data_IF_980936602107
#
_entry.id   IF_980936602107
#
_cell.length_a   1.000
_cell.length_b   1.000
_cell.length_c   1.000
_cell.angle_alpha   90.00
_cell.angle_beta   90.00
_cell.angle_gamma   90.00
#
_symmetry.space_group_name_H-M   'P 1'
#
loop_
_entity.id
_entity.type
_entity.pdbx_description
1 polymer ?
#
# COMPACT_ATOMS: atom_id res chain seq x y z
N UNK A 1 -41.54 -1.19 -42.93
CA UNK A 1 -40.10 -1.18 -42.48
C UNK A 1 -40.14 -0.86 -41.05
N UNK A 2 -39.29 -1.91 -40.41
CA UNK A 2 -39.31 -1.64 -38.92
C UNK A 2 -38.09 -1.98 -38.44
N UNK A 3 -36.97 -0.73 -38.30
CA UNK A 3 -35.18 -1.07 -37.88
C UNK A 3 -34.91 -1.20 -36.48
N UNK A 4 -35.26 -2.71 -36.25
CA UNK A 4 -34.44 -3.31 -34.89
C UNK A 4 -33.48 -2.66 -34.79
N UNK A 5 -32.83 -1.80 -33.71
CA UNK A 5 -32.08 -1.12 -33.06
C UNK A 5 -31.09 -2.61 -31.97
N UNK A 6 -30.46 -3.23 -32.49
CA UNK A 6 -29.87 -4.29 -31.65
C UNK A 6 -28.69 -3.10 -30.61
N UNK A 7 -29.29 -2.83 -29.09
CA UNK A 7 -28.20 -2.39 -28.41
C UNK A 7 -27.43 -3.43 -28.34
N UNK A 8 -25.92 -2.71 -28.77
CA UNK A 8 -25.04 -4.16 -27.34
C UNK A 8 -24.09 -3.45 -26.58
N UNK A 9 -25.55 -4.54 -25.48
CA UNK A 9 -24.90 -4.44 -23.82
C UNK A 9 -23.29 -4.73 -23.62
N UNK A 10 -22.61 -4.02 -23.37
CA UNK A 10 -21.23 -3.71 -22.86
C UNK A 10 -21.08 -4.35 -21.45
N UNK A 11 -21.31 -5.57 -21.10
CA UNK A 11 -20.87 -6.70 -20.22
C UNK A 11 -19.25 -5.61 -19.70
N UNK A 12 -18.76 -4.79 -18.70
CA UNK A 12 -17.85 -4.65 -18.10
C UNK A 12 -17.38 -5.21 -17.35
N UNK A 13 -16.95 -6.30 -17.67
CA UNK A 13 -15.88 -7.48 -16.86
C UNK A 13 -14.89 -6.45 -16.00
N UNK A 14 -15.55 -6.44 -14.60
CA UNK A 14 -14.91 -5.80 -13.57
C UNK A 14 -13.93 -6.79 -13.46
N UNK A 15 -12.39 -6.92 -13.45
CA UNK A 15 -11.61 -7.47 -13.34
C UNK A 15 -11.41 -7.24 -11.92
N UNK A 16 -11.58 -8.33 -11.10
CA UNK A 16 -11.21 -8.02 -9.46
C UNK A 16 -9.43 -7.92 -9.71
N UNK A 17 -9.29 -6.68 -9.30
CA UNK A 17 -8.16 -6.67 -8.82
C UNK A 17 -7.56 -7.90 -7.77
N UNK A 18 -6.61 -8.88 -8.27
CA UNK A 18 -6.20 -9.76 -7.73
C UNK A 18 -4.74 -9.22 -6.82
N UNK A 19 -5.17 -8.94 -5.64
CA UNK A 19 -4.30 -8.51 -4.41
C UNK A 19 -3.67 -9.52 -3.69
N UNK A 20 -2.38 -9.39 -3.23
CA UNK A 20 -1.63 -10.74 -2.72
C UNK A 20 -2.17 -10.93 -1.22
N UNK A 21 -1.78 -12.10 -0.66
CA UNK A 21 -2.92 -12.48 0.29
C UNK A 21 -1.53 -12.50 1.66
N UNK A 22 -2.41 -11.40 2.40
CA UNK A 22 -2.42 -10.50 3.56
C UNK A 22 -2.60 -11.66 4.44
N UNK A 23 -1.26 -11.78 5.16
CA UNK A 23 -1.93 -12.93 6.76
C UNK A 23 -2.64 -12.67 7.76
N UNK A 24 -3.23 -13.46 8.42
CA UNK A 24 -4.18 -12.95 9.42
C UNK A 24 -3.11 -12.14 10.24
N UNK A 25 -4.07 -11.52 11.05
CA UNK A 25 -3.34 -10.47 11.82
C UNK A 25 -4.30 -10.59 13.21
N UNK A 26 -3.11 -10.33 14.36
CA UNK A 26 -3.90 -10.52 15.73
C UNK A 26 -3.95 -9.65 15.92
N UNK A 27 -4.79 -9.26 17.07
CA UNK A 27 -5.41 -8.05 17.57
C UNK A 27 -4.34 -6.76 17.83
N UNK A 28 -3.15 -7.12 18.28
CA UNK A 28 -1.63 -6.00 18.18
C UNK A 28 -1.29 -5.61 16.89
N UNK A 29 -0.93 -6.23 15.62
CA UNK A 29 -0.67 -6.16 14.34
C UNK A 29 -1.75 -5.51 13.87
N UNK A 30 -3.42 -5.28 14.01
CA UNK A 30 -4.52 -4.55 13.85
C UNK A 30 -4.50 -3.47 14.48
N UNK A 31 -4.37 -2.95 15.20
CA UNK A 31 -3.74 -1.68 16.15
C UNK A 31 -2.94 -0.91 15.51
N UNK A 32 -2.15 -1.81 15.37
CA UNK A 32 -0.95 -1.03 14.85
C UNK A 32 -0.62 -0.96 12.55
N UNK A 33 -1.91 -1.64 12.50
CA UNK A 33 -1.53 -1.36 10.75
C UNK A 33 -0.78 -2.31 10.31
N UNK A 34 -0.14 -3.44 10.22
CA UNK A 34 0.42 -4.08 9.70
C UNK A 34 0.43 -5.16 9.07
N UNK A 35 0.79 -6.28 8.31
CA UNK A 35 0.71 -7.60 8.12
C UNK A 35 2.06 -8.72 8.93
N UNK A 36 1.61 -9.67 9.68
CA UNK A 36 3.45 -10.17 10.08
C UNK A 36 4.16 -10.87 8.39
N UNK A 37 3.04 -10.78 7.50
CA UNK A 37 3.98 -11.38 6.29
C UNK A 37 2.85 -11.08 5.16
N UNK A 38 2.96 -10.72 4.26
CA UNK A 38 2.46 -11.14 3.26
C UNK A 38 3.05 -12.09 2.11
N UNK A 39 2.21 -12.63 1.39
CA UNK A 39 2.43 -13.59 0.32
C UNK A 39 2.26 -13.42 -0.97
N UNK A 40 2.89 -13.51 -1.79
CA UNK A 40 2.89 -13.07 -3.78
C UNK A 40 3.51 -14.40 -4.35
N UNK A 41 2.85 -14.31 -5.67
CA UNK A 41 2.96 -15.25 -6.73
C UNK A 41 2.63 -14.71 -7.96
N UNK A 42 3.60 -14.90 -8.56
CA UNK A 42 3.72 -13.84 -9.84
C UNK A 42 3.89 -12.19 -9.82
N UNK A 43 3.37 -12.08 -11.32
CA UNK A 43 3.39 -10.10 -11.11
C UNK A 43 4.49 -10.03 -11.66
N UNK A 44 4.15 -8.35 -11.75
CA UNK A 44 5.38 -7.89 -11.73
C UNK A 44 5.75 -6.85 -10.34
N UNK A 45 7.11 -7.39 -9.48
CA UNK A 45 7.89 -6.54 -8.87
C UNK A 45 8.34 -5.10 -9.10
N UNK A 46 7.86 -3.98 -8.11
CA UNK A 46 7.96 -2.70 -8.63
C UNK A 46 9.06 -2.36 -6.94
N UNK A 47 9.93 -2.18 -7.26
CA UNK A 47 11.00 -1.79 -6.08
C UNK A 47 11.22 -0.18 -5.99
N UNK A 48 10.49 0.47 -4.83
CA UNK A 48 9.81 1.86 -4.71
C UNK A 48 11.01 2.42 -4.06
N UNK A 49 12.03 3.39 -4.95
CA UNK A 49 12.89 4.12 -3.68
C UNK A 49 12.72 4.81 -2.57
N UNK A 50 13.31 5.66 -2.04
CA UNK A 50 13.32 5.83 -0.71
C UNK A 50 12.30 7.20 -1.23
N UNK A 51 11.17 7.20 -0.29
CA UNK A 51 10.06 8.76 -1.28
C UNK A 51 10.31 9.74 0.59
N UNK A 52 10.83 10.98 0.15
CA UNK A 52 10.64 12.47 0.64
C UNK A 52 9.97 13.52 0.53
N UNK A 53 9.55 14.34 0.88
CA UNK A 53 8.82 15.49 0.39
C UNK A 53 9.20 17.00 1.86
N UNK A 54 9.50 17.73 1.29
CA UNK A 54 10.27 19.22 1.47
C UNK A 54 8.75 19.97 0.80
N UNK A 55 8.29 19.69 -0.09
CA UNK A 55 7.26 20.66 -1.07
C UNK A 55 5.92 19.59 -1.12
N UNK A 56 5.15 20.05 -0.92
CA UNK A 56 3.60 19.08 -1.58
C UNK A 56 3.67 18.55 -3.71
N UNK A 57 2.37 18.81 -3.68
CA UNK A 57 2.15 18.14 -5.39
C UNK A 57 1.72 19.95 -6.13
N UNK A 58 1.70 21.02 -4.99
CA UNK A 58 1.36 22.44 -5.27
C UNK A 58 2.67 23.02 -5.04
N UNK A 59 3.55 22.42 -4.89
CA UNK A 59 4.71 23.72 -4.62
C UNK A 59 5.03 24.11 -3.19
N UNK A 60 4.06 23.97 -2.10
CA UNK A 60 3.99 24.53 -0.91
C UNK A 60 5.21 23.90 0.04
N UNK A 61 5.89 24.55 0.56
CA UNK A 61 7.10 24.15 1.84
C UNK A 61 6.46 23.63 2.86
N UNK A 62 6.84 22.23 2.85
CA UNK A 62 6.31 21.47 4.21
C UNK A 62 7.14 20.75 4.77
N UNK A 63 8.21 21.38 4.59
CA UNK A 63 9.42 21.05 5.78
C UNK A 63 9.32 20.90 7.13
N UNK A 64 9.35 20.45 7.69
CA UNK A 64 9.28 20.23 9.31
C UNK A 64 7.59 19.43 9.89
N UNK A 65 7.04 19.64 8.50
CA UNK A 65 5.42 19.35 8.85
C UNK A 65 5.13 17.70 8.31
N UNK A 66 5.53 16.82 9.67
CA UNK A 66 5.33 15.47 9.68
C UNK A 66 4.09 14.69 8.71
N UNK A 67 2.82 15.50 8.89
CA UNK A 67 1.58 15.07 8.54
C UNK A 67 1.51 15.27 6.95
N UNK A 68 1.92 16.65 6.74
CA UNK A 68 1.68 16.70 5.14
C UNK A 68 2.85 16.05 4.32
N UNK A 69 3.97 15.85 5.29
CA UNK A 69 5.23 15.04 4.11
C UNK A 69 4.10 13.44 4.48
N UNK A 70 4.03 12.75 5.34
CA UNK A 70 3.41 11.77 5.59
C UNK A 70 2.20 11.12 4.08
N UNK A 71 1.23 12.47 3.83
CA UNK A 71 0.65 12.65 2.81
C UNK A 71 0.94 12.39 1.66
N UNK A 72 2.20 13.26 1.37
CA UNK A 72 3.03 13.74 -0.08
C UNK A 72 3.67 12.85 0.03
N UNK A 73 4.19 11.85 0.36
CA UNK A 73 5.01 10.39 0.39
C UNK A 73 4.49 9.63 0.14
N UNK A 74 3.19 9.29 0.91
CA UNK A 74 1.96 8.12 -0.32
C UNK A 74 1.70 8.13 -1.29
N UNK A 75 2.08 9.79 -1.60
CA UNK A 75 1.13 10.27 -2.98
C UNK A 75 2.26 10.06 -4.30
N UNK A 76 3.67 10.13 -3.97
CA UNK A 76 4.38 10.18 -5.06
C UNK A 76 4.37 8.24 -4.96
N UNK A 77 4.69 7.22 -3.61
CA UNK A 77 4.02 5.89 -3.51
C UNK A 77 3.49 5.32 -4.89
N UNK A 78 2.43 5.92 -4.48
CA UNK A 78 0.95 5.68 -5.28
C UNK A 78 1.22 6.07 -6.71
N UNK A 79 2.19 7.42 -6.96
CA UNK A 79 2.41 8.22 -8.66
C UNK A 79 3.46 7.23 -9.25
N UNK A 80 4.31 6.69 -8.17
CA UNK A 80 5.04 5.50 -8.90
C UNK A 80 4.52 4.74 -9.74
N UNK A 81 3.63 3.69 -8.88
CA UNK A 81 2.79 2.54 -9.06
C UNK A 81 2.19 2.46 -9.92
N UNK A 82 1.51 3.35 -10.23
CA UNK A 82 0.15 4.03 -10.96
C UNK A 82 1.22 4.15 -12.79
N UNK A 83 2.39 4.30 -12.63
CA UNK A 83 3.11 4.48 -13.98
C UNK A 83 3.21 3.03 -14.71
N UNK A 84 2.90 1.90 -13.76
CA UNK A 84 3.16 0.61 -14.39
C UNK A 84 1.40 0.26 -13.65
N UNK A 85 0.51 0.20 -14.13
CA UNK A 85 -0.51 0.32 -13.90
C UNK A 85 -1.25 -0.34 -12.46
N UNK A 86 -0.61 -0.22 -11.10
CA UNK A 86 -0.69 -0.40 -10.18
C UNK A 86 -1.14 0.46 -8.98
N UNK A 87 -1.37 0.95 -7.69
CA UNK A 87 -1.95 1.51 -6.62
C UNK A 87 -1.35 1.37 -5.12
N UNK A 88 -1.39 1.96 -4.16
CA UNK A 88 -1.29 1.72 -2.74
C UNK A 88 -1.89 0.34 -2.95
N UNK A 89 -2.50 -0.88 -3.37
CA UNK A 89 -3.25 -1.42 -2.80
C UNK A 89 -2.06 -2.53 -3.10
N UNK A 90 -1.42 -2.41 -4.16
CA UNK A 90 -0.45 -3.16 -4.53
C UNK A 90 1.21 -3.27 -3.90
N UNK A 91 1.23 -2.21 -2.72
CA UNK A 91 1.76 -2.51 -1.27
C UNK A 91 2.34 -3.93 -0.55
N UNK A 92 2.99 -4.19 -0.49
CA UNK A 92 2.85 -5.79 0.34
C UNK A 92 4.36 -5.70 1.28
N UNK A 93 5.01 -4.94 0.82
CA UNK A 93 6.14 -4.18 2.55
C UNK A 93 6.34 -2.53 2.06
N UNK A 94 6.59 -2.58 3.58
CA UNK A 94 7.19 -1.03 3.39
C UNK A 94 8.24 -1.16 4.51
N UNK A 95 9.18 -0.25 4.56
CA UNK A 95 10.44 0.26 5.34
C UNK A 95 10.01 2.04 5.85
N UNK A 96 9.58 1.82 7.09
CA UNK A 96 9.44 3.62 7.14
C UNK A 96 10.41 3.99 8.20
N UNK A 97 10.99 5.00 7.87
CA UNK A 97 11.97 5.49 8.71
C UNK A 97 11.34 6.95 9.26
N UNK A 98 11.35 7.56 10.47
CA UNK A 98 11.06 8.84 11.00
C UNK A 98 12.17 9.79 11.93
N UNK A 99 12.09 10.68 11.81
CA UNK A 99 12.89 11.53 12.98
C UNK A 99 13.05 11.41 14.08
N UNK A 100 11.73 10.88 14.73
CA UNK A 100 11.02 11.58 15.91
C UNK A 100 10.03 10.31 16.37
N UNK A 101 11.01 9.91 17.39
CA UNK A 101 9.92 8.35 18.00
C UNK A 101 8.01 8.52 18.12
N UNK A 102 8.08 9.77 18.84
CA UNK A 102 7.01 10.40 18.88
C UNK A 102 5.73 10.52 17.84
N UNK A 103 6.26 10.25 16.47
CA UNK A 103 5.58 9.98 15.46
C UNK A 103 5.10 9.01 15.39
N UNK A 104 5.46 8.18 15.91
CA UNK A 104 5.72 6.47 15.69
C UNK A 104 3.91 6.02 15.86
N UNK A 105 3.12 6.79 16.85
CA UNK A 105 1.74 6.83 16.74
C UNK A 105 0.34 7.34 16.18
N UNK A 106 1.11 8.80 15.62
CA UNK A 106 0.30 9.42 14.73
C UNK A 106 0.56 8.76 13.39
N UNK A 107 1.55 8.29 12.79
CA UNK A 107 1.92 7.39 11.92
C UNK A 107 1.02 6.30 11.49
N UNK A 108 0.91 5.53 12.49
CA UNK A 108 0.16 4.72 12.55
C UNK A 108 -1.44 4.80 12.60
N UNK A 109 -2.28 5.66 13.00
CA UNK A 109 -2.61 6.30 12.78
C UNK A 109 -3.58 6.80 10.92
N UNK A 110 -2.22 7.48 10.31
CA UNK A 110 -2.16 8.31 9.40
C UNK A 110 -2.49 6.91 8.32
N UNK A 111 -1.46 5.75 8.25
CA UNK A 111 -1.63 5.00 7.86
C UNK A 111 -2.92 3.99 7.45
N UNK A 112 -3.72 3.69 8.58
CA UNK A 112 -5.03 3.10 8.42
C UNK A 112 -5.82 4.29 6.94
N UNK A 113 -5.96 5.26 6.56
CA UNK A 113 -6.79 6.14 6.29
C UNK A 113 -6.18 5.79 4.29
N UNK A 114 -4.61 5.53 4.84
CA UNK A 114 -4.07 5.22 2.91
C UNK A 114 -4.61 3.11 2.86
N UNK A 115 -4.55 2.52 3.58
CA UNK A 115 -4.84 1.13 3.88
C UNK A 115 -6.20 0.70 3.78
N UNK A 116 -7.38 1.43 3.38
CA UNK A 116 -8.52 1.38 4.01
C UNK A 116 -9.34 -0.28 4.15
N UNK A 117 -9.14 -1.20 3.32
CA UNK A 117 -9.24 -2.49 2.91
C UNK A 117 -8.84 -3.26 3.98
N UNK A 118 -8.28 -2.45 5.03
CA UNK A 118 -6.95 -3.15 5.82
C UNK A 118 -6.55 -4.73 5.84
N UNK A 119 -5.86 -4.39 4.05
CA UNK A 119 -4.65 -4.84 3.58
C UNK A 119 -3.10 -4.40 3.74
N UNK A 120 -3.09 -4.65 5.31
CA UNK A 120 -2.08 -3.43 5.50
C UNK A 120 -0.83 -4.40 4.79
N UNK A 121 0.13 -3.63 4.72
CA UNK A 121 1.99 -4.34 4.57
C UNK A 121 2.52 -4.65 5.30
N UNK A 122 3.37 -5.70 4.57
CA UNK A 122 4.39 -5.72 6.01
C UNK A 122 5.39 -5.02 6.21
N UNK A 123 5.33 -3.87 7.63
CA UNK A 123 5.85 -3.23 7.72
C UNK A 123 6.75 -3.24 9.16
N UNK A 124 8.17 -2.41 8.75
CA UNK A 124 9.16 -2.10 9.97
C UNK A 124 8.65 -0.38 9.75
N UNK A 125 8.71 0.14 11.27
CA UNK A 125 8.86 1.43 11.77
C UNK A 125 10.13 1.98 12.16
N UNK A 126 10.82 2.64 12.14
CA UNK A 126 12.39 2.84 12.86
C UNK A 126 12.36 4.36 12.78
N UNK A 127 13.12 4.73 13.79
CA UNK A 127 13.65 6.01 14.46
C UNK A 127 14.89 6.07 13.75
N UNK A 128 15.19 7.07 13.17
CA UNK A 128 16.79 7.52 12.89
C UNK A 128 17.11 8.90 13.43
N UNK A 129 18.69 8.82 13.74
CA UNK A 129 18.91 10.02 14.17
C UNK A 129 18.96 11.40 13.24
N UNK A 130 18.83 11.16 11.99
CA UNK A 130 18.66 12.45 10.69
C UNK A 130 18.29 11.39 9.36
N UNK A 131 18.09 12.86 8.69
CA UNK A 131 18.00 12.55 7.17
C UNK A 131 19.49 12.75 5.86
N UNK A 132 18.98 12.78 5.47
CA UNK A 132 20.22 13.42 3.69
C UNK A 132 19.66 15.02 3.68
N UNK A 133 19.06 15.41 4.37
CA UNK A 133 18.67 16.42 3.96
C UNK A 133 17.56 17.34 4.85
N UNK A 134 17.82 18.74 5.16
CA UNK A 134 17.33 18.85 6.41
C UNK A 134 15.71 19.25 6.71
N UNK A 135 14.68 19.53 7.23
CA UNK A 135 13.68 19.55 6.76
C UNK A 135 12.75 18.04 6.48
N UNK A 136 13.13 17.21 6.80
CA UNK A 136 12.75 15.73 6.29
C UNK A 136 12.50 15.29 7.48
N UNK A 137 11.59 14.78 8.15
CA UNK A 137 10.68 14.01 9.27
C UNK A 137 10.36 12.51 8.88
N UNK A 138 10.29 11.82 7.42
CA UNK A 138 9.29 10.90 7.24
C UNK A 138 10.67 10.74 5.82
N UNK A 139 10.77 8.93 5.76
CA UNK A 139 10.79 8.47 4.30
C UNK A 139 10.29 6.97 4.18
N UNK A 140 9.60 6.54 3.39
CA UNK A 140 9.34 5.45 3.11
C UNK A 140 9.80 4.60 1.88
N UNK A 141 10.75 3.62 2.25
CA UNK A 141 10.59 2.49 1.42
C UNK A 141 9.83 1.42 0.63
N UNK A 142 9.03 0.74 0.01
CA UNK A 142 8.29 0.08 -0.31
C UNK A 142 8.44 -0.34 -1.16
N UNK A 143 7.59 -1.80 -1.57
CA UNK A 143 8.07 -2.45 -2.66
C UNK A 143 6.79 -3.36 -3.39
N UNK A 144 5.82 -3.03 -4.59
CA UNK A 144 4.75 -3.41 -4.74
C UNK A 144 4.66 -4.51 -5.34
N UNK A 145 3.54 -5.39 -5.54
CA UNK A 145 3.37 -6.44 -6.38
C UNK A 145 2.36 -6.38 -7.27
N UNK A 146 2.33 -5.97 -9.02
CA UNK A 146 1.09 -6.00 -9.55
C UNK A 146 0.82 -6.93 -10.69
N UNK A 147 -0.79 -7.65 -10.47
CA UNK A 147 -0.78 -8.85 -11.22
C UNK A 147 -0.46 -9.71 -10.36
N UNK A 148 -0.54 -9.81 -8.82
CA UNK A 148 -0.20 -11.43 -8.10
C UNK A 148 -1.70 -12.48 -8.42
N UNK A 149 -1.04 -13.44 -8.12
CA UNK A 149 -2.14 -14.45 -8.51
C UNK A 149 -2.58 -14.75 -6.92
N UNK A 150 -1.80 -14.65 -6.10
CA UNK A 150 -2.85 -14.93 -4.72
C UNK A 150 -3.79 -13.79 -4.44
N UNK A 151 -4.33 -14.42 -3.41
CA UNK A 151 -5.27 -13.35 -3.13
C UNK A 151 -6.20 -14.21 -2.09
N UNK A 152 -7.23 -13.81 -1.20
CA UNK A 152 -8.38 -14.22 -0.36
C UNK A 152 -9.26 -15.17 -0.83
N UNK A 153 -9.55 -15.16 -1.78
CA UNK A 153 -10.35 -16.24 -2.92
C UNK A 153 -9.65 -17.18 -3.96
N UNK A 154 -8.31 -17.04 -3.33
CA UNK A 154 -6.98 -17.59 -4.36
C UNK A 154 -5.86 -17.89 -3.65
N UNK A 155 -5.81 -18.25 -2.43
CA UNK A 155 -5.07 -18.08 -1.61
C UNK A 155 -3.68 -19.32 -2.09
N UNK A 156 -2.29 -18.75 -2.21
CA UNK A 156 -1.12 -19.65 -1.73
C UNK A 156 -0.44 -20.14 -1.01
N UNK A 157 -1.28 -19.82 0.29
CA UNK A 157 -0.15 -20.21 1.98
C UNK A 157 -1.13 -21.56 1.48
N UNK A 158 -0.59 -22.94 3.20
CA UNK A 158 -1.18 -24.08 3.15
C UNK A 158 -2.40 -23.44 4.08
N UNK A 159 -2.31 -22.28 5.21
CA UNK A 159 -3.62 -21.96 5.87
C UNK A 159 -4.73 -21.47 5.36
N UNK A 160 -4.21 -20.55 4.19
CA UNK A 160 -5.23 -19.77 3.47
C UNK A 160 -6.14 -21.10 2.26
N UNK A 161 -5.55 -22.11 1.96
CA UNK A 161 -6.70 -23.11 1.23
C UNK A 161 -7.20 -23.86 2.35
N UNK A 162 -6.30 -24.16 3.46
CA UNK A 162 -7.33 -24.79 4.94
C UNK A 162 -8.18 -24.30 4.87
N UNK A 163 -8.65 -22.84 5.29
CA UNK A 163 -9.87 -22.03 5.45
C UNK A 163 -10.43 -21.77 4.23
N UNK A 164 -10.48 -22.29 2.95
CA UNK A 164 -11.12 -22.13 2.43
C UNK A 164 -11.81 -23.62 1.86
N UNK A 165 -10.91 -24.34 2.06
CA UNK A 165 -11.65 -25.69 2.38
C UNK A 165 -12.85 -26.18 3.32
N UNK A 166 -13.04 -25.35 4.56
CA UNK A 166 -13.74 -25.29 5.23
C UNK A 166 -15.15 -24.27 5.26
N UNK A 167 -15.25 -23.55 3.91
CA UNK A 167 -16.43 -22.82 3.65
C UNK A 167 -17.53 -23.57 2.59
#
# INVERSE_FOLDING_TARGET
MYRAVAGLLAMLLSTAAHTAEYMEKTPFQLSRAFSPGVITSGGMTVWVAGQTATQDSQGNNIANNFEAQVKQVFAQIDGVLKRVGGSLDNVVTMTVFIKESRYGDKFVEMRKDFFKNGNYPGSALITVTNFARPGIEIEIQAVGVIGDTCSIDNPCSAEGKAKKTQK
#
